data_IF_877492175207
#
_entry.id   IF_877492175207
#
_cell.length_a   1.000
_cell.length_b   1.000
_cell.length_c   1.000
_cell.angle_alpha   90.00
_cell.angle_beta   90.00
_cell.angle_gamma   90.00
#
_symmetry.space_group_name_H-M   'P 1'
#
loop_
_entity.id
_entity.type
_entity.pdbx_description
1 polymer ?
#
# COMPACT_ATOMS: atom_id res chain seq x y z
N UNK A 1 1.93 -14.91 -0.80
CA UNK A 1 1.12 -13.31 -1.42
C UNK A 1 1.75 -12.76 -2.86
N UNK A 2 1.10 -12.64 -3.57
CA UNK A 2 0.99 -11.92 -5.13
C UNK A 2 0.16 -11.06 -5.35
N UNK A 3 0.86 -9.43 -5.60
CA UNK A 3 -0.18 -8.51 -5.35
C UNK A 3 -0.37 -8.17 -7.26
N UNK A 4 -1.86 -8.38 -7.84
CA UNK A 4 -2.22 -7.99 -8.84
C UNK A 4 -3.11 -6.45 -8.93
N UNK A 5 -2.63 -5.62 -9.30
CA UNK A 5 -3.99 -4.60 -9.84
C UNK A 5 -4.42 -4.10 -11.18
N UNK A 6 -5.50 -3.95 -10.91
CA UNK A 6 -6.33 -3.78 -12.11
C UNK A 6 -6.59 -2.29 -12.36
N UNK A 7 -6.29 -1.52 -12.95
CA UNK A 7 -6.69 -0.13 -12.87
C UNK A 7 -7.60 0.63 -14.65
N UNK A 8 -9.07 1.18 -14.32
CA UNK A 8 -9.52 1.86 -15.49
C UNK A 8 -9.16 3.42 -15.62
N UNK A 9 -8.65 3.94 -14.65
CA UNK A 9 -8.10 5.42 -14.55
C UNK A 9 -6.65 5.15 -14.31
N UNK A 10 -6.06 6.61 -14.84
CA UNK A 10 -4.49 6.65 -14.90
C UNK A 10 -4.44 6.93 -12.54
N UNK A 11 -3.20 6.19 -12.08
CA UNK A 11 -3.30 6.22 -10.79
C UNK A 11 -1.72 6.00 -10.59
N UNK A 12 -1.22 6.33 -9.07
CA UNK A 12 0.06 5.72 -8.72
C UNK A 12 -0.48 4.59 -7.15
N UNK A 13 0.56 3.94 -7.20
CA UNK A 13 0.18 3.13 -6.44
C UNK A 13 1.46 2.97 -5.43
N UNK A 14 1.15 2.63 -4.00
CA UNK A 14 2.76 2.25 -2.75
C UNK A 14 2.20 1.22 -2.37
N UNK A 15 2.98 0.52 -1.67
CA UNK A 15 2.40 -0.88 -1.06
C UNK A 15 3.63 -0.86 0.22
N UNK A 16 2.84 -0.46 1.60
CA UNK A 16 4.14 -0.64 2.78
C UNK A 16 3.35 -1.76 3.32
N UNK A 17 4.49 -2.37 4.04
CA UNK A 17 4.29 -3.72 4.53
C UNK A 17 4.96 -2.72 6.53
N UNK A 18 3.82 -4.00 7.65
CA UNK A 18 4.29 -3.83 8.67
C UNK A 18 4.88 -4.45 9.11
N UNK A 19 6.67 -3.82 9.96
CA UNK A 19 7.58 -5.24 10.59
C UNK A 19 6.94 -5.48 11.65
N UNK A 20 7.55 -6.05 12.56
CA UNK A 20 7.68 -7.06 13.29
C UNK A 20 7.79 -6.01 14.87
N UNK A 21 8.48 -4.96 14.11
CA UNK A 21 8.55 -3.89 15.79
C UNK A 21 7.30 -3.03 15.58
N UNK A 22 7.01 -3.20 14.78
CA UNK A 22 5.52 -2.22 14.11
C UNK A 22 5.80 -1.11 13.18
N UNK A 23 7.26 -0.98 13.10
CA UNK A 23 7.51 0.13 11.76
C UNK A 23 7.32 -0.29 10.36
N UNK A 24 7.07 0.26 9.28
CA UNK A 24 6.96 0.44 8.19
C UNK A 24 7.85 0.35 7.06
N UNK A 25 7.89 -0.68 6.13
CA UNK A 25 8.89 -0.33 4.97
C UNK A 25 8.33 -0.23 3.92
N UNK A 26 8.85 0.08 2.69
CA UNK A 26 8.62 0.30 1.27
C UNK A 26 8.59 -1.35 0.59
N UNK A 27 7.27 -1.50 0.40
CA UNK A 27 6.88 -3.10 -0.76
C UNK A 27 7.03 -2.41 -2.00
N UNK A 28 6.43 -1.48 -2.64
CA UNK A 28 6.32 -0.85 -3.85
C UNK A 28 6.42 0.19 -3.79
N UNK A 29 7.08 0.98 -4.19
CA UNK A 29 7.57 0.76 -6.20
C UNK A 29 9.16 0.04 -5.89
N UNK A 30 9.37 -0.74 -5.08
CA UNK A 30 10.70 -1.08 -4.28
C UNK A 30 12.22 -0.51 -4.97
N UNK A 31 12.01 0.73 -3.61
CA UNK A 31 13.79 1.04 -3.14
C UNK A 31 14.47 -0.09 -3.32
N UNK A 32 15.47 0.97 -4.26
CA UNK A 32 16.99 0.28 -4.21
C UNK A 32 17.66 0.22 -2.88
N UNK A 33 18.62 -0.92 -2.94
CA UNK A 33 18.81 -0.75 -1.62
C UNK A 33 20.49 0.10 -1.45
N UNK A 34 21.09 0.56 -2.43
CA UNK A 34 22.07 1.34 -3.19
C UNK A 34 21.93 2.88 -2.56
N UNK A 35 20.34 3.18 -2.98
CA UNK A 35 19.95 4.32 -3.09
C UNK A 35 18.23 4.32 -2.93
N UNK A 36 17.49 4.31 -1.89
CA UNK A 36 16.51 4.69 -1.52
C UNK A 36 15.66 5.78 -2.08
N UNK A 37 15.70 6.79 -2.67
CA UNK A 37 15.16 7.53 -3.49
C UNK A 37 15.07 7.51 -4.89
N UNK A 38 15.45 5.97 -5.30
CA UNK A 38 15.64 5.75 -6.54
C UNK A 38 14.91 4.10 -6.33
N UNK A 39 13.70 4.20 -7.31
CA UNK A 39 13.09 2.81 -7.51
C UNK A 39 12.97 2.02 -8.29
N UNK A 40 13.12 0.53 -8.51
CA UNK A 40 13.53 -0.73 -9.41
C UNK A 40 12.08 -0.25 -10.54
N UNK A 41 10.81 0.15 -10.17
CA UNK A 41 9.72 0.35 -10.64
C UNK A 41 9.26 1.70 -10.63
N UNK A 42 8.14 1.97 -11.74
CA UNK A 42 7.89 3.34 -11.29
C UNK A 42 5.96 3.28 -10.51
N UNK A 43 6.12 3.96 -9.70
CA UNK A 43 4.22 3.99 -9.46
C UNK A 43 3.31 4.24 -9.80
N UNK A 44 3.70 4.77 -11.06
CA UNK A 44 2.65 4.59 -11.99
C UNK A 44 1.91 3.88 -12.74
N UNK A 45 0.72 3.87 -13.06
CA UNK A 45 -0.36 3.21 -13.25
C UNK A 45 -1.24 3.72 -14.71
N UNK A 46 -0.95 3.88 -15.79
CA UNK A 46 -1.37 4.30 -16.49
C UNK A 46 -3.02 3.86 -16.93
N UNK A 47 -3.72 4.48 -17.76
CA UNK A 47 -5.05 4.61 -17.81
C UNK A 47 -6.22 3.16 -17.81
N UNK A 48 -5.40 2.52 -18.07
CA UNK A 48 -5.79 0.45 -18.39
C UNK A 48 -4.66 -0.55 -18.88
N UNK A 49 -4.29 -1.25 -17.52
CA UNK A 49 -3.32 -2.15 -17.54
C UNK A 49 -3.54 -3.38 -16.91
N UNK A 50 -3.04 -4.22 -16.14
CA UNK A 50 -2.56 -5.26 -15.43
C UNK A 50 -1.36 -5.66 -15.19
N UNK A 51 -0.74 -4.80 -13.55
CA UNK A 51 0.19 -4.78 -13.22
C UNK A 51 -0.07 -6.24 -12.16
N UNK A 52 0.90 -6.99 -12.54
CA UNK A 52 1.37 -8.22 -11.78
C UNK A 52 2.44 -7.82 -11.34
N UNK A 53 3.23 -7.97 -10.38
CA UNK A 53 4.37 -7.73 -9.16
C UNK A 53 5.29 -8.58 -9.56
N UNK A 54 6.42 -8.47 -9.53
CA UNK A 54 7.93 -9.38 -9.90
C UNK A 54 7.55 -10.50 -9.50
N UNK A 55 8.10 -11.70 -9.58
CA UNK A 55 7.84 -12.92 -9.43
C UNK A 55 9.26 -13.66 -8.31
N UNK A 56 10.28 -12.37 -8.13
CA UNK A 56 11.35 -12.76 -7.49
C UNK A 56 10.93 -11.79 -6.33
N UNK A 57 9.58 -10.89 -6.17
CA UNK A 57 9.23 -10.19 -4.77
C UNK A 57 7.73 -10.36 -4.81
N UNK A 58 7.92 -12.02 -4.17
CA UNK A 58 6.52 -11.88 -3.20
C UNK A 58 6.94 -11.87 -1.69
N UNK A 59 5.57 -11.69 -1.07
CA UNK A 59 5.28 -11.55 0.06
C UNK A 59 4.95 -12.46 0.78
N UNK A 60 6.10 -13.28 1.40
CA UNK A 60 5.77 -14.71 2.13
C UNK A 60 5.23 -14.35 3.85
N UNK A 61 4.56 -14.54 4.38
CA UNK A 61 4.10 -13.87 6.34
C UNK A 61 4.94 -15.11 6.36
N UNK A 62 5.68 -14.31 7.60
CA UNK A 62 7.13 -14.74 8.04
C UNK A 62 6.25 -15.92 9.43
N UNK A 63 7.63 -16.32 10.43
CA UNK A 63 6.78 -17.28 11.49
C UNK A 63 6.78 -16.27 12.96
N UNK A 64 7.11 -14.85 12.67
CA UNK A 64 6.69 -13.80 13.71
C UNK A 64 5.84 -13.47 13.82
N UNK A 65 5.31 -13.47 15.25
CA UNK A 65 3.73 -12.46 15.73
C UNK A 65 2.64 -13.23 14.82
N UNK A 66 1.51 -12.88 15.32
CA UNK A 66 0.07 -13.56 14.75
C UNK A 66 -0.15 -13.34 13.37
N UNK A 67 0.05 -11.99 13.08
CA UNK A 67 -0.40 -11.21 12.04
C UNK A 67 -0.05 -10.25 11.35
N UNK A 68 0.38 -10.60 10.04
CA UNK A 68 0.88 -9.50 8.98
C UNK A 68 -0.16 -8.24 8.28
N UNK A 69 0.05 -7.34 8.43
CA UNK A 69 -0.39 -6.11 7.67
C UNK A 69 0.42 -5.83 6.67
N UNK A 70 -0.55 -4.90 5.27
CA UNK A 70 0.01 -4.68 4.23
C UNK A 70 -0.95 -3.19 3.48
N UNK A 71 -0.12 -1.93 3.23
CA UNK A 71 -0.89 -1.34 3.31
C UNK A 71 -1.10 -0.81 1.30
N UNK A 72 -2.19 -1.23 1.30
CA UNK A 72 -1.88 -0.30 -0.40
C UNK A 72 -2.22 1.21 -0.54
N UNK A 73 -1.94 1.84 -0.82
CA UNK A 73 -1.88 3.16 -1.09
C UNK A 73 -2.48 3.44 -2.67
N UNK A 74 -3.14 4.23 -3.08
CA UNK A 74 -3.69 4.68 -4.57
C UNK A 74 -4.04 5.66 -4.44
N UNK A 75 -3.09 6.71 -5.67
CA UNK A 75 -3.64 8.19 -5.56
C UNK A 75 -3.58 8.82 -6.93
N UNK A 76 -4.06 8.93 -7.41
CA UNK A 76 -4.12 10.15 -8.00
C UNK A 76 -3.32 10.92 -8.62
N UNK A 77 -2.28 11.80 -8.03
CA UNK A 77 -1.17 12.82 -7.66
C UNK A 77 -0.14 11.55 -7.08
N UNK A 78 1.25 11.90 -7.55
CA UNK A 78 2.54 11.28 -7.12
C UNK A 78 2.41 11.70 -5.46
N UNK A 79 2.99 10.85 -4.89
CA UNK A 79 2.91 10.97 -3.18
C UNK A 79 4.81 10.85 -3.11
N UNK A 80 5.07 11.61 -2.12
CA UNK A 80 6.47 11.27 -1.56
C UNK A 80 6.53 9.88 -0.68
N UNK A 81 6.16 8.63 -0.74
CA UNK A 81 6.73 7.57 -0.65
C UNK A 81 7.63 7.67 0.42
N UNK A 82 8.94 7.84 0.57
CA UNK A 82 9.53 8.26 1.64
C UNK A 82 9.23 8.95 3.09
N UNK A 83 8.60 10.40 2.70
CA UNK A 83 8.21 11.16 3.90
C UNK A 83 6.83 10.22 3.94
N UNK A 84 5.84 9.39 3.62
CA UNK A 84 4.46 8.56 3.40
C UNK A 84 5.19 7.56 4.86
N UNK A 85 5.95 6.48 4.22
CA UNK A 85 6.25 5.65 4.75
C UNK A 85 7.13 6.17 6.33
N UNK A 86 8.09 7.19 6.38
CA UNK A 86 8.69 7.97 7.87
C UNK A 86 7.25 7.98 8.71
N UNK A 87 6.35 8.91 8.29
CA UNK A 87 5.14 9.34 8.62
C UNK A 87 4.30 7.83 9.21
N UNK A 88 3.96 6.86 8.73
CA UNK A 88 3.61 5.96 9.26
C UNK A 88 4.30 5.05 10.17
N UNK A 89 5.86 5.43 10.21
CA UNK A 89 6.57 4.96 11.14
C UNK A 89 6.54 5.00 12.34
N UNK A 90 6.22 5.95 12.77
CA UNK A 90 6.78 7.94 13.63
C UNK A 90 6.24 6.85 15.06
N UNK A 91 5.29 6.26 15.24
CA UNK A 91 4.57 5.75 16.71
C UNK A 91 3.80 4.11 16.43
N UNK A 92 4.91 3.12 16.40
CA UNK A 92 4.84 1.98 16.09
C UNK A 92 3.68 1.49 16.89
N UNK A 93 3.65 1.67 18.94
CA UNK A 93 2.77 1.01 18.61
C UNK A 93 1.22 1.13 19.14
N UNK A 94 0.69 2.07 17.85
CA UNK A 94 -0.52 2.41 17.58
C UNK A 94 -1.06 1.06 16.02
N UNK A 95 -2.05 0.77 16.29
CA UNK A 95 -2.72 0.21 15.14
C UNK A 95 -2.26 1.20 13.66
N UNK A 96 -2.01 0.02 12.58
CA UNK A 96 -1.11 0.17 11.17
C UNK A 96 -2.11 1.18 10.72
N UNK A 97 -3.35 0.75 10.50
CA UNK A 97 -4.85 1.27 9.77
C UNK A 97 -4.98 2.72 10.20
N UNK A 98 -4.80 2.96 11.86
CA UNK A 98 -5.00 4.27 12.40
C UNK A 98 -3.53 5.28 11.60
N UNK A 99 -2.43 4.77 12.06
CA UNK A 99 -1.08 5.19 11.41
C UNK A 99 -1.21 5.78 9.80
N UNK A 100 -1.58 4.80 9.11
CA UNK A 100 -1.87 5.90 7.88
C UNK A 100 -2.79 5.65 7.73
N UNK A 101 -3.91 5.88 8.06
CA UNK A 101 -4.79 7.42 8.72
C UNK A 101 -4.22 8.41 8.65
N UNK A 102 -3.60 8.81 9.40
CA UNK A 102 -3.03 10.00 10.17
C UNK A 102 -1.84 10.47 9.49
N UNK A 103 -1.04 9.07 8.49
CA UNK A 103 -0.37 10.11 7.86
C UNK A 103 -1.10 10.57 6.57
N UNK A 104 -1.82 10.03 6.00
CA UNK A 104 -2.31 10.54 4.74
C UNK A 104 -3.19 12.12 4.91
N UNK A 105 -3.00 12.54 6.30
CA UNK A 105 -4.47 13.37 6.43
C UNK A 105 -5.67 13.30 6.09
N UNK A 106 -6.26 13.99 6.50
CA UNK A 106 -7.87 14.37 6.44
C UNK A 106 -7.90 14.96 5.02
N UNK A 107 -7.30 15.60 3.93
CA UNK A 107 -7.53 15.99 2.81
C UNK A 107 -7.85 14.80 1.40
N UNK A 108 -6.61 14.26 2.08
CA UNK A 108 -6.07 13.43 0.96
C UNK A 108 -7.55 11.99 0.33
N UNK A 109 -8.46 11.91 1.42
CA UNK A 109 -9.55 10.83 1.41
C UNK A 109 -10.52 10.92 0.85
N UNK A 110 -10.87 10.58 -0.64
CA UNK A 110 -12.52 10.17 -1.29
C UNK A 110 -13.09 9.64 0.14
N UNK A 111 -14.19 10.00 0.09
CA UNK A 111 -14.96 8.46 0.43
C UNK A 111 -15.25 7.26 -0.20
N UNK A 112 -14.32 6.27 -0.42
CA UNK A 112 -14.13 5.53 -0.88
C UNK A 112 -14.77 4.11 -0.32
N UNK A 113 -15.28 3.48 -1.17
CA UNK A 113 -15.83 1.94 -1.03
C UNK A 113 -14.66 1.05 -1.27
N UNK A 114 -14.42 0.26 -0.34
CA UNK A 114 -13.59 -0.82 -0.30
C UNK A 114 -14.65 -2.41 -0.46
N UNK A 115 -14.32 -3.24 -1.31
CA UNK A 115 -15.40 -4.67 -1.57
C UNK A 115 -14.75 -5.26 -1.41
N UNK A 116 -14.62 -6.91 -0.41
CA UNK A 116 -13.89 -7.96 -0.60
C UNK A 116 -14.79 -9.03 -1.05
N UNK A 117 -14.18 -9.96 -2.19
CA UNK A 117 -15.04 -10.87 -2.96
C UNK A 117 -14.60 -11.83 -2.14
N UNK A 118 -15.55 -12.92 -1.88
CA UNK A 118 -15.28 -14.58 -1.39
C UNK A 118 -13.74 -14.88 -1.97
N UNK A 119 -13.42 -14.18 -2.96
CA UNK A 119 -12.00 -14.88 -3.91
C UNK A 119 -10.97 -14.33 -3.34
N UNK A 120 -11.26 -13.02 -2.93
CA UNK A 120 -9.85 -12.78 -1.95
C UNK A 120 -9.85 -11.34 -2.89
N UNK A 121 -10.39 -10.76 -3.84
CA UNK A 121 -10.21 -9.45 -4.57
C UNK A 121 -10.88 -8.59 -3.93
N UNK A 122 -9.95 -7.34 -3.72
CA UNK A 122 -10.29 -5.99 -3.16
C UNK A 122 -10.55 -5.11 -4.73
N UNK A 123 -11.91 -4.44 -4.25
CA UNK A 123 -12.30 -3.33 -5.03
C UNK A 123 -12.35 -1.80 -4.45
N UNK A 124 -11.23 -1.04 -4.86
CA UNK A 124 -11.26 0.06 -4.37
C UNK A 124 -12.06 1.17 -5.18
N UNK A 125 -13.01 2.17 -4.86
CA UNK A 125 -13.38 2.89 -5.94
C UNK A 125 -13.62 4.29 -5.10
N UNK A 126 -12.74 5.45 -5.88
CA UNK A 126 -13.26 6.65 -4.94
C UNK A 126 -14.42 7.25 -5.72
N UNK A 127 -14.78 8.42 -4.58
CA UNK A 127 -15.90 8.71 -4.69
C UNK A 127 -15.72 10.61 -5.37
N UNK A 128 -16.53 11.20 -5.42
CA UNK A 128 -16.39 12.28 -6.39
C UNK A 128 -15.52 13.41 -5.48
N UNK A 129 -13.88 13.51 -6.28
CA UNK A 129 -13.26 14.62 -5.66
C UNK A 129 -12.28 14.26 -4.54
N UNK A 130 -12.08 12.68 -4.66
CA UNK A 130 -10.92 12.25 -3.57
C UNK A 130 -9.77 11.96 -4.34
N UNK A 131 -8.27 12.31 -3.64
CA UNK A 131 -7.39 12.09 -4.97
C UNK A 131 -6.55 10.57 -4.47
N UNK A 132 -7.07 10.22 -2.73
CA UNK A 132 -6.38 9.00 -2.30
C UNK A 132 -6.99 8.14 -1.85
N UNK A 133 -6.90 7.15 -2.15
CA UNK A 133 -7.36 5.56 -1.90
C UNK A 133 -6.48 4.67 -0.76
N UNK A 134 -6.99 4.62 0.38
CA UNK A 134 -6.36 3.46 1.32
C UNK A 134 -6.95 2.16 1.53
N UNK A 135 -6.45 0.80 1.73
CA UNK A 135 -6.82 0.01 2.53
C UNK A 135 -5.55 -1.27 2.91
N UNK A 136 -6.04 -1.58 4.10
CA UNK A 136 -5.40 -2.28 5.02
C UNK A 136 -5.51 -3.82 5.23
N UNK A 137 -4.55 -4.69 4.16
CA UNK A 137 -4.71 -6.33 4.12
C UNK A 137 -3.96 -6.65 5.34
N UNK A 138 -5.15 -7.21 6.13
CA UNK A 138 -4.73 -8.27 7.29
C UNK A 138 -4.86 -9.65 7.27
N UNK A 139 -3.53 -10.28 7.48
CA UNK A 139 -3.60 -11.63 7.22
C UNK A 139 -3.19 -12.19 8.76
N UNK A 140 -4.18 -12.80 9.33
CA UNK A 140 -3.74 -14.18 10.74
C UNK A 140 -2.76 -15.06 10.28
N UNK A 141 -1.66 -15.32 10.80
CA UNK A 141 -1.17 -16.75 10.47
C UNK A 141 -2.01 -17.56 11.03
N UNK A 142 -1.71 -18.98 10.20
CA UNK A 142 -1.89 -20.00 10.66
C UNK A 142 -1.41 -20.92 11.35
#
# INVERSE_FOLDING_TARGET
FKMEVKNSTECYIYVFGKETDGTSYTLFPYPRADDPSKTKYSPFCGITGYRVFPKDKSMTADSVGKRDAIAVVVSKDEIDWVELNAAISRNPQTEFSQRLNAALGLNARAAGRSQVSSTGNIVLRAGNGGKVLACVVEIDKQ
#
